data_IF_132283493459
#
_entry.id   IF_132283493459
#
_cell.length_a   1.000
_cell.length_b   1.000
_cell.length_c   1.000
_cell.angle_alpha   90.00
_cell.angle_beta   90.00
_cell.angle_gamma   90.00
#
_symmetry.space_group_name_H-M   'P 1'
#
loop_
_entity.id
_entity.type
_entity.pdbx_description
1 polymer ?
#
# COMPACT_ATOMS: atom_id res chain seq x y z
N UNK A 1 40.49 -15.47 -13.80
CA UNK A 1 38.53 -15.09 -13.91
C UNK A 1 38.77 -14.01 -12.97
N UNK A 2 38.14 -12.88 -13.83
CA UNK A 2 37.63 -11.63 -12.70
C UNK A 2 36.57 -11.81 -12.27
N UNK A 3 36.44 -11.64 -10.97
CA UNK A 3 35.12 -11.89 -10.11
C UNK A 3 34.16 -11.20 -11.11
N UNK A 4 32.96 -11.59 -10.88
CA UNK A 4 31.86 -10.96 -12.12
C UNK A 4 31.68 -9.32 -11.12
N UNK A 5 31.45 -8.15 -11.52
CA UNK A 5 31.15 -6.98 -10.91
C UNK A 5 30.13 -7.12 -9.98
N UNK A 6 29.65 -6.59 -8.70
CA UNK A 6 28.56 -6.63 -8.50
C UNK A 6 27.43 -5.55 -9.38
N UNK A 7 26.56 -6.31 -9.87
CA UNK A 7 25.32 -5.64 -10.18
C UNK A 7 24.49 -5.11 -9.18
N UNK A 8 24.25 -3.42 -9.05
CA UNK A 8 23.30 -3.36 -8.40
C UNK A 8 21.92 -2.66 -9.09
N UNK A 9 21.07 -3.39 -7.75
CA UNK A 9 19.69 -2.88 -8.30
C UNK A 9 19.30 -1.65 -7.69
N UNK A 10 18.46 -0.49 -8.32
CA UNK A 10 18.05 0.47 -7.84
C UNK A 10 16.12 0.98 -7.61
N UNK A 11 15.35 0.62 -6.64
CA UNK A 11 14.49 1.02 -6.37
C UNK A 11 14.18 2.24 -6.12
N UNK A 12 13.39 3.23 -7.16
CA UNK A 12 13.11 4.45 -6.59
C UNK A 12 11.38 4.63 -6.75
N UNK A 13 11.23 5.66 -6.13
CA UNK A 13 9.69 5.92 -6.66
C UNK A 13 9.67 7.02 -7.17
N UNK A 14 8.55 7.33 -8.52
CA UNK A 14 8.40 8.31 -9.16
C UNK A 14 7.77 9.21 -8.61
N UNK A 15 6.69 9.16 -7.82
CA UNK A 15 6.49 10.18 -6.84
C UNK A 15 7.40 10.74 -5.51
N UNK A 16 8.09 12.06 -5.85
CA UNK A 16 8.29 12.48 -5.01
C UNK A 16 8.00 12.59 -3.81
N UNK A 17 8.63 12.57 -2.74
CA UNK A 17 8.93 13.35 -1.56
C UNK A 17 8.37 14.27 -1.15
N UNK A 18 7.08 14.71 -0.71
CA UNK A 18 6.24 15.60 -0.25
C UNK A 18 6.37 15.76 0.74
N UNK A 19 6.29 17.16 1.67
CA UNK A 19 5.83 17.10 2.92
C UNK A 19 4.60 17.88 2.88
N UNK A 20 3.03 16.85 3.24
CA UNK A 20 2.18 17.36 3.22
C UNK A 20 1.60 18.47 4.00
N UNK A 21 2.25 18.31 5.38
CA UNK A 21 2.26 19.85 6.49
C UNK A 21 2.30 20.91 6.24
N UNK A 22 2.02 21.80 6.33
CA UNK A 22 2.14 23.14 6.26
C UNK A 22 2.82 23.85 7.12
N UNK A 23 3.83 24.56 6.37
CA UNK A 23 5.32 24.92 6.60
C UNK A 23 5.23 25.91 7.69
N UNK A 24 4.01 26.65 7.96
CA UNK A 24 4.08 28.00 8.91
C UNK A 24 3.23 27.02 9.64
N UNK A 25 2.12 26.06 9.82
CA UNK A 25 1.62 25.53 10.87
C UNK A 25 3.26 24.92 11.93
N UNK A 26 3.92 24.30 10.85
CA UNK A 26 5.05 23.49 11.44
C UNK A 26 5.60 24.48 12.12
N UNK A 27 6.83 25.68 11.62
CA UNK A 27 6.98 26.47 11.97
C UNK A 27 6.45 26.91 13.75
N UNK A 28 5.53 27.40 13.84
CA UNK A 28 4.61 27.43 15.16
C UNK A 28 4.76 26.45 15.79
N UNK A 29 4.46 24.85 15.67
CA UNK A 29 4.45 24.14 16.57
C UNK A 29 5.82 23.69 16.61
N UNK A 30 7.00 24.04 16.25
CA UNK A 30 8.18 23.77 16.40
C UNK A 30 8.64 25.21 17.53
N UNK A 31 7.74 26.68 17.62
CA UNK A 31 8.25 27.27 18.16
C UNK A 31 7.42 26.77 19.69
N UNK A 32 5.89 26.75 20.01
CA UNK A 32 5.51 25.84 20.82
C UNK A 32 6.21 24.96 21.81
N UNK A 33 7.03 24.27 21.00
CA UNK A 33 7.74 23.28 21.72
C UNK A 33 8.62 23.63 22.34
N UNK A 34 9.57 24.78 21.58
CA UNK A 34 10.65 26.28 22.06
C UNK A 34 10.10 26.86 23.74
N UNK A 35 8.80 27.18 23.02
CA UNK A 35 8.35 27.71 24.59
C UNK A 35 7.39 27.10 25.65
N UNK A 36 6.89 26.06 25.39
CA UNK A 36 7.05 25.19 26.19
C UNK A 36 8.39 24.40 27.25
N UNK A 37 9.18 24.59 26.59
CA UNK A 37 10.48 24.02 27.13
C UNK A 37 11.53 25.34 28.12
N UNK A 38 10.76 26.73 27.58
CA UNK A 38 11.46 28.22 28.71
C UNK A 38 10.09 28.01 29.37
N UNK A 39 9.04 27.63 29.40
CA UNK A 39 8.27 27.85 30.58
C UNK A 39 8.08 27.18 31.36
N UNK A 40 8.54 25.43 31.31
CA UNK A 40 9.24 24.73 32.27
C UNK A 40 10.38 25.27 33.13
N UNK A 41 11.57 25.93 32.61
CA UNK A 41 12.98 26.16 32.68
C UNK A 41 12.52 27.23 33.96
N UNK A 42 11.97 28.73 33.37
CA UNK A 42 11.20 29.49 34.01
C UNK A 42 10.42 29.34 35.34
N UNK A 43 9.55 27.96 35.23
CA UNK A 43 8.67 27.68 36.39
C UNK A 43 9.60 27.27 37.53
N UNK A 44 10.68 26.14 37.05
CA UNK A 44 11.54 25.60 37.99
C UNK A 44 12.70 27.09 39.34
N UNK A 45 12.84 27.96 38.20
CA UNK A 45 13.38 28.69 38.52
C UNK A 45 12.85 30.07 39.44
N UNK A 46 11.31 30.29 38.89
CA UNK A 46 10.69 31.25 40.00
C UNK A 46 10.39 30.47 40.99
N UNK A 47 10.07 28.62 41.24
CA UNK A 47 8.92 27.51 42.04
C UNK A 47 10.02 28.30 43.04
N UNK A 48 11.70 28.01 42.66
CA UNK A 48 12.72 28.08 43.79
C UNK A 48 12.93 29.51 44.55
N UNK A 49 12.69 30.65 43.67
CA UNK A 49 12.85 31.84 44.40
C UNK A 49 11.55 32.28 45.46
N UNK A 50 10.30 31.57 44.51
CA UNK A 50 9.03 32.09 45.74
C UNK A 50 9.26 31.19 47.17
N UNK A 51 9.81 29.91 46.73
CA UNK A 51 10.30 28.88 47.98
C UNK A 51 11.11 29.40 48.84
N UNK A 52 12.29 30.50 48.53
CA UNK A 52 12.51 31.27 49.86
C UNK A 52 11.61 32.33 50.43
N UNK A 53 11.19 33.12 49.51
CA UNK A 53 10.42 34.21 49.85
C UNK A 53 8.93 34.05 51.02
N UNK A 54 8.85 32.71 50.26
CA UNK A 54 7.80 31.75 51.51
C UNK A 54 8.09 31.84 52.95
N UNK A 55 9.66 31.70 53.19
CA UNK A 55 10.42 31.18 54.18
C UNK A 55 10.41 32.55 54.55
N UNK A 56 11.05 33.64 54.33
CA UNK A 56 10.87 35.06 54.76
C UNK A 56 9.62 35.94 55.20
N UNK A 57 8.23 35.78 54.95
CA UNK A 57 7.01 36.46 54.67
C UNK A 57 7.00 36.84 56.37
N UNK A 58 6.44 37.98 56.32
CA UNK A 58 6.21 38.61 57.20
C UNK A 58 5.42 38.49 58.02
N UNK A 59 4.01 38.14 57.30
CA UNK A 59 2.48 37.79 57.67
C UNK A 59 2.02 36.50 57.20
N UNK A 60 1.26 35.77 58.33
CA UNK A 60 0.65 34.94 57.04
C UNK A 60 -0.53 34.85 56.13
N UNK A 61 -0.58 35.75 55.93
CA UNK A 61 -1.64 36.44 55.07
C UNK A 61 -0.54 36.31 53.44
N UNK A 62 0.35 37.07 53.48
CA UNK A 62 1.47 36.81 52.43
C UNK A 62 1.63 35.70 52.10
N UNK A 63 2.10 34.95 53.36
CA UNK A 63 2.69 33.63 52.90
C UNK A 63 1.95 32.38 52.10
N UNK A 64 0.52 32.48 52.65
CA UNK A 64 -1.01 32.00 51.69
C UNK A 64 -0.86 32.53 49.98
N UNK A 65 -0.85 33.67 50.22
CA UNK A 65 -0.66 34.38 48.80
C UNK A 65 0.89 33.86 47.65
N UNK A 66 1.87 33.72 48.12
CA UNK A 66 2.94 33.05 48.17
C UNK A 66 2.87 31.70 47.66
N UNK A 67 2.31 30.67 48.51
CA UNK A 67 2.25 29.90 48.46
C UNK A 67 1.03 29.64 46.88
N UNK A 68 0.10 30.18 46.88
CA UNK A 68 -0.93 30.12 45.98
C UNK A 68 -0.30 30.63 44.72
N UNK A 69 0.35 31.40 44.64
CA UNK A 69 1.20 31.78 43.59
C UNK A 69 2.31 30.62 42.75
N UNK A 70 2.82 29.90 43.80
CA UNK A 70 3.77 29.18 43.63
C UNK A 70 2.94 27.27 43.31
N UNK A 71 2.17 27.38 43.65
CA UNK A 71 1.37 26.22 42.63
C UNK A 71 0.67 26.35 41.73
N UNK A 72 0.50 27.97 41.48
CA UNK A 72 0.01 28.08 40.22
C UNK A 72 0.68 27.62 38.92
N UNK A 73 2.06 28.31 39.35
CA UNK A 73 2.80 28.43 38.36
C UNK A 73 3.36 26.67 38.41
N UNK A 74 3.76 25.67 39.15
CA UNK A 74 3.99 24.43 39.24
C UNK A 74 3.05 23.79 37.96
N UNK A 75 1.94 24.28 38.53
CA UNK A 75 0.80 23.78 37.65
C UNK A 75 0.32 24.04 36.34
N UNK A 76 1.60 25.18 35.97
CA UNK A 76 1.44 25.73 34.86
C UNK A 76 -0.21 26.58 34.30
N UNK A 77 -0.35 27.24 35.03
CA UNK A 77 -1.71 27.54 35.34
C UNK A 77 -1.47 29.74 35.70
N UNK A 78 -1.62 30.53 35.02
CA UNK A 78 -2.03 31.83 35.15
C UNK A 78 -2.75 31.99 36.74
N UNK A 79 -1.72 33.04 37.86
CA UNK A 79 -2.30 33.17 38.75
C UNK A 79 -3.67 33.93 38.72
N UNK A 80 -4.39 34.17 39.19
CA UNK A 80 -5.61 34.57 39.46
C UNK A 80 -5.52 36.34 39.35
N UNK A 81 -4.46 36.23 40.44
CA UNK A 81 -4.07 37.43 40.90
C UNK A 81 -2.68 37.62 41.04
N UNK A 82 -2.13 38.31 40.45
CA UNK A 82 -0.28 38.07 41.22
C UNK A 82 -0.26 39.56 42.36
N UNK A 83 0.18 39.33 43.19
CA UNK A 83 0.50 40.40 44.17
C UNK A 83 1.31 41.73 43.32
N UNK A 84 1.54 42.43 43.45
CA UNK A 84 1.88 44.23 43.02
C UNK A 84 3.25 43.92 43.26
N UNK A 85 3.33 43.56 44.51
CA UNK A 85 4.90 43.09 45.29
C UNK A 85 5.97 42.18 43.98
N UNK A 86 5.21 41.73 43.29
CA UNK A 86 5.24 40.02 42.95
C UNK A 86 5.43 40.12 41.41
N UNK A 87 4.98 41.19 41.21
CA UNK A 87 5.53 41.53 39.75
C UNK A 87 6.75 42.29 39.25
N UNK A 88 7.27 42.57 40.30
CA UNK A 88 8.55 42.86 40.51
C UNK A 88 10.20 41.97 40.55
N UNK A 89 9.32 40.63 40.60
CA UNK A 89 10.29 39.77 41.23
C UNK A 89 10.73 39.28 39.61
N UNK A 90 11.72 39.04 39.04
CA UNK A 90 12.48 38.81 37.87
C UNK A 90 12.54 37.62 37.21
N UNK A 91 11.97 36.18 38.39
CA UNK A 91 11.61 34.96 37.68
C UNK A 91 10.11 35.14 37.91
N UNK A 92 9.27 35.91 38.51
CA UNK A 92 7.58 35.37 38.30
C UNK A 92 7.87 36.45 36.70
N UNK A 93 8.31 37.56 36.76
CA UNK A 93 7.92 38.04 35.62
C UNK A 93 8.18 37.29 34.65
N UNK A 94 9.36 36.91 34.31
CA UNK A 94 9.76 35.97 33.47
C UNK A 94 8.89 34.90 32.98
N UNK A 95 8.49 34.15 33.75
CA UNK A 95 7.57 32.64 33.52
C UNK A 95 6.19 33.54 33.39
N UNK A 96 5.57 34.70 33.59
CA UNK A 96 4.44 35.42 33.18
C UNK A 96 4.90 35.60 31.87
N UNK A 97 5.97 35.79 31.40
CA UNK A 97 6.35 36.31 29.94
C UNK A 97 6.30 35.14 29.02
N UNK A 98 6.60 34.02 29.51
CA UNK A 98 6.86 32.69 28.88
C UNK A 98 5.79 32.48 28.53
N UNK A 99 4.79 32.06 29.85
CA UNK A 99 3.34 31.75 29.84
C UNK A 99 2.70 32.46 29.03
N UNK A 100 2.51 33.96 28.92
CA UNK A 100 1.62 34.96 27.75
C UNK A 100 2.39 34.50 26.21
N UNK A 101 3.44 34.29 26.14
CA UNK A 101 4.09 33.71 24.63
C UNK A 101 3.52 32.37 24.34
N UNK A 102 3.71 31.24 24.92
CA UNK A 102 2.81 30.08 25.01
C UNK A 102 1.38 30.08 24.28
N UNK A 103 0.12 30.78 25.35
CA UNK A 103 -0.93 31.32 25.03
C UNK A 103 -0.58 31.77 23.76
N UNK A 104 0.11 32.74 23.32
CA UNK A 104 -0.17 32.88 21.94
C UNK A 104 0.06 32.47 21.13
N UNK A 105 1.03 31.56 21.33
CA UNK A 105 1.48 30.72 20.39
C UNK A 105 -0.14 29.84 19.84
N UNK A 106 -0.56 29.41 21.14
CA UNK A 106 -1.59 28.11 21.36
C UNK A 106 -2.68 29.20 20.33
N UNK A 107 -2.92 30.16 20.74
CA UNK A 107 -4.25 30.75 20.18
C UNK A 107 -3.97 30.75 18.86
N UNK A 108 -3.03 31.39 17.80
CA UNK A 108 -2.26 31.55 16.51
C UNK A 108 -2.67 30.13 15.54
N UNK A 109 -1.91 29.00 16.45
CA UNK A 109 -2.15 27.37 16.10
C UNK A 109 -3.34 27.29 15.88
N UNK A 110 -4.45 27.21 16.51
CA UNK A 110 -5.68 26.65 17.29
C UNK A 110 -6.85 27.87 15.80
N UNK A 111 -6.43 28.74 15.86
CA UNK A 111 -6.79 30.26 14.67
C UNK A 111 -6.80 30.11 13.45
N UNK A 112 -5.46 29.45 13.14
CA UNK A 112 -4.90 29.52 11.85
C UNK A 112 -5.20 27.89 11.25
N UNK A 113 -5.27 27.29 12.46
CA UNK A 113 -5.47 25.78 11.70
C UNK A 113 -6.01 25.19 10.97
N UNK A 114 -7.16 25.71 10.46
CA UNK A 114 -8.33 25.59 9.67
C UNK A 114 -8.08 25.76 8.03
N UNK A 115 -7.39 26.76 7.71
CA UNK A 115 -6.51 27.28 6.50
C UNK A 115 -5.37 26.83 6.03
N UNK A 116 -4.66 26.56 7.53
CA UNK A 116 -3.47 25.26 7.13
C UNK A 116 -3.89 24.23 6.50
N UNK A 117 -4.54 23.46 7.26
CA UNK A 117 -5.45 22.58 6.87
C UNK A 117 -6.12 22.13 5.21
N UNK A 118 -6.41 23.24 4.96
CA UNK A 118 -7.02 22.96 3.60
C UNK A 118 -5.90 23.54 2.58
N UNK A 119 -4.58 24.37 2.88
CA UNK A 119 -3.38 24.10 2.04
C UNK A 119 -2.88 22.64 2.31
N UNK A 120 -3.11 22.23 3.40
CA UNK A 120 -2.42 20.86 2.94
C UNK A 120 -3.37 19.74 2.28
N UNK A 121 -4.48 20.13 2.30
CA UNK A 121 -5.39 19.78 1.06
C UNK A 121 -5.47 19.42 -0.04
N UNK A 122 -4.33 20.79 -0.38
CA UNK A 122 -4.79 21.32 -2.33
C UNK A 122 -3.38 20.60 -2.24
N UNK A 123 -1.91 20.44 -1.47
CA UNK A 123 -1.21 19.79 -1.57
C UNK A 123 -1.01 18.47 -1.79
N UNK A 124 -2.36 17.27 -1.23
CA UNK A 124 -2.83 16.08 -1.03
C UNK A 124 -3.45 15.77 -2.68
N UNK A 125 -3.87 17.15 -3.12
CA UNK A 125 -4.75 17.08 -4.34
C UNK A 125 -4.00 17.12 -5.06
N UNK A 126 -2.70 17.90 -5.18
CA UNK A 126 -1.66 17.69 -6.31
C UNK A 126 -1.30 16.63 -6.77
N UNK A 127 -0.36 15.91 -5.02
CA UNK A 127 0.12 14.41 -5.28
C UNK A 127 -1.29 13.48 -5.64
N UNK A 128 -2.53 13.13 -5.40
CA UNK A 128 -3.38 12.61 -6.05
C UNK A 128 -3.45 12.72 -7.75
N UNK A 129 -2.45 14.28 -7.98
CA UNK A 129 -2.72 14.04 -9.62
C UNK A 129 -1.95 13.35 -10.35
N UNK A 130 -0.76 12.90 -9.69
CA UNK A 130 0.28 12.26 -10.20
C UNK A 130 -0.18 11.02 -11.02
N UNK A 131 -0.12 11.42 -12.23
CA UNK A 131 0.34 10.21 -13.10
C UNK A 131 -0.09 8.75 -13.30
N UNK A 132 1.74 8.61 -12.62
CA UNK A 132 1.83 7.34 -12.09
C UNK A 132 1.59 6.52 -10.71
N UNK A 133 0.55 7.48 -10.14
CA UNK A 133 -0.01 7.25 -8.85
C UNK A 133 -1.31 7.06 -9.33
N UNK A 134 -1.92 7.66 -10.16
CA UNK A 134 -3.67 7.54 -10.64
C UNK A 134 -3.63 6.09 -11.16
N UNK A 135 -2.53 5.88 -11.81
CA UNK A 135 -2.86 4.92 -13.00
C UNK A 135 -2.59 3.35 -12.14
N UNK A 136 -1.22 3.71 -10.93
CA UNK A 136 -1.25 2.85 -10.10
C UNK A 136 -2.11 2.39 -9.48
N UNK A 137 -3.23 3.35 -8.88
CA UNK A 137 -4.47 3.13 -8.26
C UNK A 137 -5.62 2.86 -8.91
N UNK A 138 -5.45 2.95 -10.48
CA UNK A 138 -6.33 2.25 -11.26
C UNK A 138 -6.52 0.56 -11.36
N UNK A 139 -5.11 0.28 -11.72
CA UNK A 139 -4.97 -0.96 -11.60
C UNK A 139 -5.35 -1.89 -10.23
N UNK A 140 -4.12 -1.35 -9.48
CA UNK A 140 -4.45 -2.35 -7.85
C UNK A 140 -5.80 -2.35 -6.83
N UNK A 141 -6.23 -0.70 -7.47
CA UNK A 141 -7.02 -0.38 -6.17
C UNK A 141 -8.47 0.59 -6.55
N UNK A 142 -8.79 0.13 -7.50
CA UNK A 142 -9.81 1.04 -8.41
C UNK A 142 -10.82 2.42 -7.63
N UNK A 143 -11.38 1.41 -6.68
CA UNK A 143 -12.30 2.20 -5.96
C UNK A 143 -11.72 3.30 -5.43
N UNK A 144 -10.41 3.19 -4.96
CA UNK A 144 -9.11 4.23 -4.21
C UNK A 144 -9.05 5.11 -5.27
N UNK A 145 -8.90 4.98 -6.70
CA UNK A 145 -8.61 5.58 -8.05
C UNK A 145 -9.83 6.53 -8.05
N UNK A 146 -11.47 6.63 -7.77
CA UNK A 146 -12.20 6.68 -8.20
C UNK A 146 -12.79 7.88 -7.16
N UNK A 147 -12.23 7.42 -5.65
CA UNK A 147 -12.01 8.03 -4.27
C UNK A 147 -11.13 9.59 -4.51
N UNK A 148 -9.76 9.27 -4.83
CA UNK A 148 -8.83 10.42 -5.41
C UNK A 148 -9.31 10.94 -6.35
N UNK A 149 -9.96 10.74 -7.25
CA UNK A 149 -10.38 11.79 -8.35
C UNK A 149 -11.59 12.57 -7.88
N UNK A 150 -12.19 11.99 -7.36
CA UNK A 150 -13.61 12.82 -6.52
C UNK A 150 -13.40 13.92 -5.08
N UNK A 151 -12.25 13.22 -4.52
CA UNK A 151 -11.09 14.39 -3.62
C UNK A 151 -10.70 15.08 -4.45
N UNK A 152 -9.98 14.99 -5.79
CA UNK A 152 -9.48 16.34 -6.34
C UNK A 152 -10.46 17.32 -6.56
N UNK A 153 -11.75 16.91 -7.51
CA UNK A 153 -12.51 17.74 -7.85
C UNK A 153 -12.74 18.16 -6.71
N UNK A 154 -13.11 17.77 -5.26
CA UNK A 154 -13.94 18.34 -4.40
C UNK A 154 -13.09 19.65 -3.51
N UNK A 155 -11.65 19.49 -3.77
CA UNK A 155 -10.67 20.21 -3.58
C UNK A 155 -10.56 21.35 -4.26
N UNK A 156 -10.91 20.98 -5.51
CA UNK A 156 -10.41 21.99 -6.57
C UNK A 156 -11.76 22.94 -6.90
N UNK A 157 -13.28 22.63 -6.26
CA UNK A 157 -14.42 23.19 -6.72
C UNK A 157 -14.68 23.86 -6.04
N UNK A 158 -15.36 24.83 -5.72
CA UNK A 158 -15.83 25.85 -5.24
C UNK A 158 -16.65 25.43 -3.71
N UNK A 159 -15.89 26.03 -2.84
CA UNK A 159 -16.33 26.02 -1.19
C UNK A 159 -15.69 24.89 -0.50
N UNK A 160 -16.21 24.87 0.72
CA UNK A 160 -14.80 23.81 1.97
C UNK A 160 -15.32 22.66 1.31
N UNK A 161 -14.27 21.43 1.50
CA UNK A 161 -14.28 20.25 1.29
C UNK A 161 -15.16 19.65 2.31
N UNK A 162 -16.32 18.76 2.21
CA UNK A 162 -17.32 18.16 3.00
C UNK A 162 -17.27 17.48 4.07
N UNK A 163 -17.46 17.05 5.40
CA UNK A 163 -17.02 16.31 6.41
C UNK A 163 -17.32 14.72 5.82
N UNK A 164 -17.82 14.47 4.82
CA UNK A 164 -17.87 12.86 3.83
C UNK A 164 -16.56 12.80 2.91
N UNK A 165 -16.42 13.76 2.36
CA UNK A 165 -15.23 13.65 1.74
C UNK A 165 -13.83 13.85 2.38
N UNK A 166 -13.64 14.37 3.41
CA UNK A 166 -12.80 14.61 4.43
C UNK A 166 -12.65 13.22 5.32
N UNK A 167 -13.63 12.01 5.34
CA UNK A 167 -13.10 10.63 5.39
C UNK A 167 -12.16 10.13 4.62
N UNK A 168 -12.08 10.09 3.77
CA UNK A 168 -11.16 9.16 2.71
C UNK A 168 -9.90 9.72 2.63
N UNK A 169 -9.64 11.30 3.46
CA UNK A 169 -8.16 11.61 3.43
C UNK A 169 -7.28 10.64 4.08
N UNK A 170 -7.78 10.02 5.29
CA UNK A 170 -6.75 9.41 6.02
C UNK A 170 -6.31 8.12 4.59
N UNK A 171 -6.94 7.20 3.81
CA UNK A 171 -6.60 6.17 3.07
C UNK A 171 -6.01 6.62 2.13
N UNK A 172 -6.78 8.07 1.37
CA UNK A 172 -5.52 8.86 0.18
C UNK A 172 -4.23 8.32 0.88
N UNK A 173 -4.16 9.39 1.95
CA UNK A 173 -2.63 9.40 2.54
C UNK A 173 -2.03 8.16 3.07
N UNK A 174 -2.46 7.09 2.89
CA UNK A 174 -1.83 5.70 3.09
C UNK A 174 -1.07 5.47 1.65
N UNK A 175 -2.26 5.79 0.89
CA UNK A 175 -1.45 5.41 -0.77
C UNK A 175 -0.59 6.68 -1.38
N UNK A 176 -0.57 7.68 -0.89
CA UNK A 176 0.44 8.83 -1.34
C UNK A 176 1.93 8.25 -0.71
N UNK A 177 1.64 8.16 0.60
CA UNK A 177 2.73 8.09 1.72
C UNK A 177 3.39 5.98 1.24
N UNK A 178 2.94 5.20 0.88
CA UNK A 178 3.04 4.40 0.00
C UNK A 178 3.95 4.96 -1.26
N UNK A 179 3.44 5.72 -2.18
CA UNK A 179 3.83 5.80 -3.57
C UNK A 179 5.15 6.86 -3.42
N UNK A 180 5.41 7.82 -1.96
CA UNK A 180 6.33 8.41 -1.53
C UNK A 180 7.89 7.48 -1.04
N UNK A 181 7.27 6.39 -0.04
CA UNK A 181 8.21 6.31 0.98
C UNK A 181 8.55 4.85 0.77
N UNK A 182 7.64 4.08 0.42
CA UNK A 182 7.87 2.67 0.59
C UNK A 182 8.60 1.93 -0.93
N UNK A 183 10.01 1.34 -1.10
CA UNK A 183 10.20 0.99 -2.40
C UNK A 183 10.41 0.05 -2.56
N UNK A 184 9.24 -1.08 -2.01
CA UNK A 184 9.06 -2.14 -2.66
C UNK A 184 8.31 -2.57 -3.87
N UNK A 185 8.45 -3.23 -5.03
CA UNK A 185 8.24 -3.24 -6.12
C UNK A 185 6.68 -3.55 -6.25
N UNK A 186 5.79 -2.20 -6.90
CA UNK A 186 4.54 -2.40 -6.58
C UNK A 186 4.29 -1.58 -8.05
N UNK A 187 3.69 -2.11 -8.98
CA UNK A 187 3.12 -1.18 -10.34
C UNK A 187 3.61 -0.27 -10.61
N UNK A 188 3.39 1.09 -10.55
CA UNK A 188 3.96 2.50 -10.84
C UNK A 188 4.73 2.90 -10.08
N UNK A 189 4.09 2.43 -8.50
CA UNK A 189 4.82 3.16 -7.39
C UNK A 189 6.36 3.05 -7.06
N UNK A 190 6.65 2.06 -7.79
CA UNK A 190 7.94 1.71 -7.53
C UNK A 190 8.92 1.58 -9.43
N UNK A 191 9.97 2.34 -9.62
CA UNK A 191 10.66 2.15 -10.88
C UNK A 191 12.34 0.89 -10.06
N UNK A 192 12.36 0.36 -10.89
CA UNK A 192 13.85 -0.79 -10.72
C UNK A 192 14.56 -0.82 -11.93
N UNK A 193 15.55 0.22 -11.86
CA UNK A 193 17.12 0.40 -12.62
C UNK A 193 18.23 -0.61 -12.26
N UNK A 194 19.14 -0.83 -12.84
CA UNK A 194 20.41 -1.24 -12.96
C UNK A 194 20.97 -0.13 -12.40
N UNK A 195 21.75 -0.11 -11.26
CA UNK A 195 22.85 0.88 -10.81
C UNK A 195 24.14 0.30 -11.23
N UNK A 196 25.21 1.55 -11.50
CA UNK A 196 26.89 1.45 -11.03
C UNK A 196 27.38 2.29 -10.35
N UNK A 197 28.04 1.70 -9.40
CA UNK A 197 28.81 2.28 -8.42
C UNK A 197 29.72 3.23 -9.06
N UNK A 198 29.51 4.96 -8.79
CA UNK A 198 30.63 5.76 -9.22
C UNK A 198 31.90 6.11 -8.03
N UNK A 199 33.11 6.11 -8.39
CA UNK A 199 34.29 6.96 -7.95
C UNK A 199 33.50 7.86 -6.35
N UNK A 200 33.76 7.74 -5.18
CA UNK A 200 33.53 8.91 -4.71
C UNK A 200 33.86 10.13 -5.28
N UNK A 201 33.38 10.93 -4.78
CA UNK A 201 33.49 12.74 -5.73
C UNK A 201 33.69 12.72 -7.29
N UNK A 202 33.50 11.45 -7.89
CA UNK A 202 32.97 12.18 -9.31
C UNK A 202 31.80 12.97 -9.81
N UNK A 203 32.03 13.89 -10.62
CA UNK A 203 31.15 15.14 -10.59
C UNK A 203 29.59 14.54 -11.20
N UNK A 204 30.09 13.67 -12.32
CA UNK A 204 28.65 13.06 -12.98
C UNK A 204 27.94 11.99 -12.42
N UNK A 205 28.60 11.51 -11.09
CA UNK A 205 28.19 10.52 -10.26
C UNK A 205 25.95 11.72 -9.85
N UNK A 206 25.28 10.57 -9.93
CA UNK A 206 24.15 10.69 -9.59
C UNK A 206 23.93 9.94 -8.24
N UNK A 207 23.28 11.15 -7.37
CA UNK A 207 22.66 10.52 -5.71
C UNK A 207 21.77 9.62 -6.51
N UNK A 208 20.93 8.84 -4.97
CA UNK A 208 19.91 7.95 -5.07
C UNK A 208 19.14 8.71 -5.26
N UNK A 209 18.86 9.86 -4.26
CA UNK A 209 17.75 11.32 -4.31
C UNK A 209 17.72 11.64 -5.66
N UNK A 210 18.52 11.72 -5.97
CA UNK A 210 18.29 13.03 -7.46
C UNK A 210 18.74 12.10 -8.66
N UNK A 211 18.38 10.49 -9.25
CA UNK A 211 17.97 9.56 -9.95
C UNK A 211 16.84 10.41 -10.93
N UNK A 212 16.84 10.98 -11.93
CA UNK A 212 15.54 10.95 -12.90
C UNK A 212 14.31 10.01 -13.00
N UNK A 213 13.46 10.16 -12.80
CA UNK A 213 12.97 9.04 -13.18
C UNK A 213 11.79 9.34 -14.99
N UNK A 214 12.31 9.99 -15.26
CA UNK A 214 12.06 11.20 -16.52
C UNK A 214 12.36 9.34 -17.80
N UNK A 215 11.63 8.86 -18.24
CA UNK A 215 11.76 7.72 -18.88
C UNK A 215 11.33 6.30 -19.02
N UNK A 216 10.98 6.23 -17.40
CA UNK A 216 10.60 5.00 -16.76
C UNK A 216 9.30 4.32 -17.13
N UNK A 217 9.43 3.06 -17.96
CA UNK A 217 8.69 2.41 -18.93
C UNK A 217 8.31 1.20 -18.04
N UNK A 218 7.06 1.16 -18.09
CA UNK A 218 5.88 0.03 -17.63
C UNK A 218 6.02 -1.30 -18.52
N UNK A 219 6.19 -1.60 -17.99
CA UNK A 219 5.94 -3.48 -18.69
C UNK A 219 4.94 -4.05 -18.13
N UNK A 220 3.90 -3.94 -19.12
CA UNK A 220 2.48 -4.88 -18.60
C UNK A 220 2.55 -6.04 -18.41
N UNK A 221 2.35 -7.19 -17.42
CA UNK A 221 2.08 -8.28 -17.43
C UNK A 221 0.50 -8.71 -17.29
N UNK A 222 0.33 -9.88 -17.90
CA UNK A 222 -0.72 -10.70 -17.79
C UNK A 222 -0.68 -11.53 -16.65
N UNK A 223 -1.70 -11.65 -15.79
CA UNK A 223 -1.99 -12.61 -14.83
C UNK A 223 -1.58 -14.30 -15.56
N UNK A 224 -0.55 -14.86 -15.31
CA UNK A 224 0.37 -16.06 -16.12
C UNK A 224 -1.20 -17.05 -15.84
N UNK A 225 -1.36 -17.28 -14.67
CA UNK A 225 -2.00 -18.18 -13.85
C UNK A 225 -3.22 -18.26 -14.77
N UNK A 226 -4.23 -17.23 -14.85
CA UNK A 226 -5.39 -16.94 -15.37
C UNK A 226 -5.34 -17.17 -17.34
N UNK A 227 -4.16 -16.53 -17.91
CA UNK A 227 -3.59 -16.91 -19.31
C UNK A 227 -3.39 -18.46 -19.58
N UNK A 228 -2.98 -19.42 -19.05
CA UNK A 228 -2.70 -20.24 -19.11
C UNK A 228 -4.38 -21.18 -18.70
N UNK A 229 -4.62 -20.73 -18.28
CA UNK A 229 -6.58 -21.28 -17.40
C UNK A 229 -7.31 -20.90 -19.18
N UNK A 230 -7.18 -19.99 -19.30
CA UNK A 230 -7.63 -19.74 -20.49
C UNK A 230 -7.30 -19.84 -21.53
N UNK A 231 -6.31 -20.17 -22.11
CA UNK A 231 -5.45 -20.73 -23.20
C UNK A 231 -5.40 -22.29 -23.16
N UNK A 232 -5.09 -22.68 -22.29
CA UNK A 232 -5.09 -24.20 -21.74
C UNK A 232 -6.10 -24.92 -21.16
N UNK A 233 -7.05 -23.88 -20.69
CA UNK A 233 -7.52 -24.86 -19.32
C UNK A 233 -9.16 -25.83 -19.42
N UNK A 234 -9.43 -26.00 -21.13
CA UNK A 234 -10.14 -26.91 -21.37
C UNK A 234 -9.93 -27.64 -22.44
N UNK A 235 -9.60 -29.06 -22.04
CA UNK A 235 -8.87 -29.28 -23.47
C UNK A 235 -10.43 -30.35 -23.92
N UNK A 236 -10.18 -30.41 -25.61
CA UNK A 236 -11.06 -31.20 -26.30
C UNK A 236 -10.71 -32.38 -26.15
N UNK A 237 -12.13 -32.90 -26.30
CA UNK A 237 -12.30 -34.49 -25.55
C UNK A 237 -11.16 -35.91 -26.08
N UNK A 238 -10.30 -35.13 -27.59
CA UNK A 238 -9.27 -35.77 -28.37
C UNK A 238 -8.31 -35.45 -27.85
N UNK A 239 -8.08 -34.88 -26.71
CA UNK A 239 -6.67 -33.65 -26.39
C UNK A 239 -5.81 -35.49 -25.43
N UNK A 240 -4.84 -35.54 -25.68
CA UNK A 240 -3.32 -36.52 -25.06
C UNK A 240 -3.17 -35.65 -23.69
N UNK A 241 -3.45 -36.25 -23.20
CA UNK A 241 -3.86 -35.86 -21.52
C UNK A 241 -2.70 -36.26 -20.77
N UNK A 242 -1.93 -37.21 -21.12
CA UNK A 242 -0.65 -37.39 -20.81
C UNK A 242 0.47 -36.41 -20.75
N UNK A 243 1.02 -36.02 -21.72
CA UNK A 243 1.51 -34.69 -21.84
C UNK A 243 1.17 -33.33 -20.97
N UNK A 244 -0.17 -32.86 -20.38
CA UNK A 244 -0.51 -32.03 -19.67
C UNK A 244 -0.25 -31.57 -18.50
N UNK A 245 -0.36 -31.13 -17.86
CA UNK A 245 -0.37 -30.40 -16.17
C UNK A 245 -1.73 -30.40 -16.41
N UNK A 246 -1.84 -30.61 -15.02
CA UNK A 246 -2.92 -30.57 -14.06
C UNK A 246 -3.51 -29.79 -12.94
N UNK A 247 -4.02 -29.08 -12.63
CA UNK A 247 -4.36 -28.47 -11.32
C UNK A 247 -5.42 -27.40 -11.52
N UNK A 248 -5.67 -26.85 -10.46
CA UNK A 248 -7.13 -26.26 -9.63
C UNK A 248 -7.49 -24.97 -10.52
N UNK A 249 -8.30 -24.60 -11.03
CA UNK A 249 -9.07 -23.39 -11.45
C UNK A 249 -8.23 -22.66 -10.75
N UNK A 250 -8.04 -21.15 -11.40
CA UNK A 250 -7.33 -20.04 -10.45
C UNK A 250 -8.77 -19.11 -10.04
N UNK A 251 -9.90 -19.91 -10.32
CA UNK A 251 -11.12 -19.19 -9.72
C UNK A 251 -11.64 -19.88 -8.30
N UNK A 252 -11.32 -20.67 -8.49
CA UNK A 252 -11.40 -21.97 -7.58
C UNK A 252 -11.39 -21.43 -5.95
N UNK A 253 -12.20 -21.27 -5.24
CA UNK A 253 -12.12 -20.79 -3.94
C UNK A 253 -12.73 -22.20 -2.92
N UNK A 254 -12.42 -22.47 -2.12
CA UNK A 254 -12.32 -23.31 -0.75
C UNK A 254 -12.97 -22.81 0.06
N UNK A 255 -14.15 -23.64 0.65
CA UNK A 255 -14.91 -22.77 1.52
C UNK A 255 -14.70 -23.59 2.98
N UNK A 256 -13.74 -23.20 4.05
CA UNK A 256 -13.92 -24.07 4.85
C UNK A 256 -15.11 -24.42 5.70
N UNK A 257 -15.86 -23.52 6.08
CA UNK A 257 -17.50 -23.19 6.75
C UNK A 257 -17.95 -23.98 6.09
N UNK A 258 -18.28 -24.31 5.14
CA UNK A 258 -19.54 -25.15 4.21
C UNK A 258 -19.14 -26.38 3.86
N UNK A 259 -17.51 -26.33 3.75
CA UNK A 259 -16.70 -27.90 3.41
C UNK A 259 -16.82 -27.82 1.96
N UNK A 260 -17.24 -26.79 0.93
CA UNK A 260 -17.47 -26.60 -0.49
C UNK A 260 -16.01 -26.27 -0.94
N UNK A 261 -16.22 -26.37 -2.43
CA UNK A 261 -14.81 -25.93 -3.72
C UNK A 261 -16.21 -25.11 -4.35
N UNK A 262 -15.84 -24.23 -3.93
CA UNK A 262 -16.46 -23.18 -5.24
C UNK A 262 -15.89 -23.26 -6.72
N UNK A 263 -16.01 -22.87 -7.73
CA UNK A 263 -15.36 -23.18 -9.26
C UNK A 263 -16.19 -21.93 -9.96
N UNK A 264 -15.57 -21.78 -11.06
CA UNK A 264 -16.49 -21.20 -12.66
C UNK A 264 -16.27 -22.13 -13.72
N UNK A 265 -17.63 -22.13 -14.46
CA UNK A 265 -17.77 -23.15 -15.32
C UNK A 265 -17.97 -22.21 -16.36
N UNK A 266 -16.78 -22.34 -17.57
CA UNK A 266 -17.50 -21.64 -18.95
C UNK A 266 -18.70 -22.56 -19.52
N UNK A 267 -19.60 -22.00 -20.27
CA UNK A 267 -20.86 -23.09 -20.91
C UNK A 267 -21.17 -22.17 -22.32
N UNK A 268 -21.93 -22.64 -23.08
CA UNK A 268 -22.86 -21.31 -24.09
C UNK A 268 -23.53 -20.59 -24.06
N UNK A 269 -24.13 -20.58 -22.56
CA UNK A 269 -25.01 -19.42 -21.69
C UNK A 269 -24.03 -18.69 -20.87
N UNK A 270 -22.52 -18.68 -21.15
CA UNK A 270 -21.78 -17.67 -20.13
C UNK A 270 -21.28 -18.87 -19.28
N UNK A 271 -20.58 -17.95 -17.82
CA UNK A 271 -19.58 -18.50 -16.64
C UNK A 271 -20.62 -18.99 -15.82
N UNK A 272 -20.83 -19.95 -15.12
CA UNK A 272 -21.32 -20.86 -14.10
C UNK A 272 -21.14 -20.91 -13.00
N UNK A 273 -21.37 -20.38 -11.32
CA UNK A 273 -20.51 -20.82 -10.70
C UNK A 273 -21.79 -21.80 -9.81
N UNK A 274 -20.52 -22.87 -10.01
CA UNK A 274 -20.96 -24.39 -9.46
C UNK A 274 -20.03 -24.56 -7.85
N UNK A 275 -20.56 -25.63 -7.13
CA UNK A 275 -20.03 -25.91 -5.92
C UNK A 275 -20.01 -27.02 -6.00
N UNK A 276 -18.67 -28.15 -5.28
CA UNK A 276 -18.92 -29.72 -4.94
C UNK A 276 -18.34 -29.75 -3.67
N UNK A 277 -19.19 -30.66 -2.69
CA UNK A 277 -18.20 -30.96 -1.59
C UNK A 277 -16.96 -31.33 -1.72
N UNK A 278 -15.97 -30.75 -0.71
CA UNK A 278 -14.90 -31.16 -0.68
C UNK A 278 -14.71 -32.75 0.13
N UNK A 279 -15.36 -33.41 0.56
CA UNK A 279 -15.34 -34.90 0.89
C UNK A 279 -15.22 -35.55 -0.03
N UNK A 280 -14.58 -36.81 0.23
CA UNK A 280 -14.51 -37.79 -0.84
C UNK A 280 -13.63 -37.45 -1.78
N UNK A 281 -14.18 -38.20 -3.26
CA UNK A 281 -12.94 -38.17 -4.53
C UNK A 281 -12.61 -36.67 -4.90
N UNK A 282 -13.24 -35.22 -4.35
CA UNK A 282 -12.84 -34.32 -4.64
C UNK A 282 -11.69 -33.43 -3.68
N UNK A 283 -11.43 -34.62 -2.56
CA UNK A 283 -10.54 -34.05 -1.47
C UNK A 283 -9.60 -34.93 -1.74
N UNK A 284 -9.32 -36.38 -2.51
CA UNK A 284 -8.18 -36.94 -3.02
C UNK A 284 -7.51 -36.03 -4.76
N UNK A 285 -8.50 -35.51 -5.21
CA UNK A 285 -7.85 -34.42 -6.12
C UNK A 285 -7.11 -32.97 -5.65
N UNK A 286 -7.84 -32.47 -4.70
CA UNK A 286 -7.45 -31.56 -3.74
C UNK A 286 -5.96 -31.55 -3.47
N UNK A 287 -5.39 -32.76 -2.63
CA UNK A 287 -4.49 -33.37 -2.08
C UNK A 287 -3.41 -33.88 -3.15
N UNK A 288 -3.75 -34.13 -4.35
CA UNK A 288 -3.00 -34.39 -5.40
C UNK A 288 -2.17 -33.01 -5.98
N UNK A 289 -3.22 -32.22 -5.83
CA UNK A 289 -2.45 -30.75 -5.86
C UNK A 289 -2.53 -29.58 -5.19
N UNK A 290 -2.12 -30.35 -3.84
CA UNK A 290 -2.06 -28.92 -2.72
C UNK A 290 -0.71 -28.53 -3.10
N UNK A 291 0.50 -29.02 -3.71
CA UNK A 291 2.23 -28.48 -4.38
C UNK A 291 1.56 -27.38 -5.64
N UNK A 292 0.65 -27.63 -5.97
CA UNK A 292 0.40 -26.80 -7.45
C UNK A 292 -0.02 -28.32 -8.60
N UNK A 293 -0.09 -27.47 -9.80
CA UNK A 293 -0.03 -27.95 -10.64
C UNK A 293 0.66 -29.54 -10.72
N UNK A 294 0.44 -30.60 -11.42
CA UNK A 294 0.78 -31.73 -11.67
C UNK A 294 0.53 -32.25 -13.16
N UNK A 295 1.94 -33.42 -13.48
CA UNK A 295 1.44 -34.06 -15.06
C UNK A 295 0.74 -35.06 -14.40
N UNK A 296 -0.75 -35.16 -15.33
CA UNK A 296 -1.80 -35.93 -15.61
C UNK A 296 -1.03 -37.04 -15.13
N UNK A 297 -0.48 -37.76 -15.42
CA UNK A 297 0.14 -39.53 -15.61
C UNK A 297 0.09 -39.37 -14.24
N UNK A 298 0.96 -38.64 -12.96
CA UNK A 298 1.57 -38.18 -11.46
C UNK A 298 0.16 -37.85 -10.82
N UNK A 299 -0.98 -37.10 -11.37
CA UNK A 299 -2.25 -37.00 -10.71
C UNK A 299 -3.07 -38.64 -10.63
N UNK A 300 -3.17 -38.93 -11.25
CA UNK A 300 -3.75 -40.49 -11.70
C UNK A 300 -3.11 -41.28 -10.28
N UNK A 301 -1.61 -41.45 -10.27
CA UNK A 301 -1.06 -42.45 -9.70
C UNK A 301 -1.14 -41.86 -8.25
N UNK A 302 -1.15 -40.75 -7.71
CA UNK A 302 -2.01 -39.83 -6.17
C UNK A 302 -3.05 -40.22 -6.17
N UNK A 303 -4.13 -40.26 -6.95
CA UNK A 303 -5.44 -40.35 -6.76
C UNK A 303 -5.45 -42.02 -6.41
N UNK A 304 -5.35 -42.65 -7.35
CA UNK A 304 -5.40 -44.33 -6.72
C UNK A 304 -4.71 -44.78 -5.75
N UNK A 305 -3.79 -44.16 -5.69
CA UNK A 305 -2.91 -44.99 -4.22
C UNK A 305 -3.58 -44.17 -3.26
N UNK A 306 -4.46 -43.16 -3.04
CA UNK A 306 -5.29 -42.34 -1.86
C UNK A 306 -7.12 -42.99 -2.01
N UNK A 307 -7.15 -43.02 -2.74
CA UNK A 307 -8.50 -44.16 -2.79
C UNK A 307 -9.03 -45.66 -3.01
N UNK A 308 -7.66 -46.13 -2.90
CA UNK A 308 -7.16 -47.61 -3.37
C UNK A 308 -8.16 -48.37 -4.08
N UNK A 309 -7.50 -47.62 -5.23
CA UNK A 309 -8.69 -48.36 -6.72
C UNK A 309 -8.00 -48.32 -7.28
N UNK A 310 -8.14 -48.96 -9.24
CA UNK A 310 -7.34 -49.32 -10.01
C UNK A 310 -7.05 -47.80 -10.97
N UNK A 311 -5.58 -47.93 -11.48
CA UNK A 311 -5.42 -46.66 -12.13
C UNK A 311 -6.59 -46.17 -13.46
N UNK A 312 -7.29 -46.68 -13.97
CA UNK A 312 -8.27 -46.68 -14.90
C UNK A 312 -9.65 -45.93 -14.45
N UNK A 313 -9.72 -46.26 -13.05
CA UNK A 313 -10.72 -45.70 -12.25
C UNK A 313 -10.61 -44.81 -11.83
N UNK A 314 -9.31 -44.24 -11.47
CA UNK A 314 -8.56 -42.85 -11.18
C UNK A 314 -8.72 -41.99 -11.94
N UNK A 315 -8.00 -42.52 -12.94
CA UNK A 315 -8.04 -41.76 -14.90
C UNK A 315 -9.39 -40.97 -15.21
N UNK A 316 -10.45 -41.79 -14.93
CA UNK A 316 -11.90 -41.42 -15.22
C UNK A 316 -12.36 -40.54 -14.77
N UNK A 317 -12.21 -40.56 -13.13
CA UNK A 317 -12.18 -39.61 -11.88
C UNK A 317 -11.59 -38.12 -12.50
N UNK A 318 -10.35 -38.35 -12.45
CA UNK A 318 -9.75 -37.13 -12.82
C UNK A 318 -9.97 -35.94 -14.53
N UNK A 319 -10.48 -37.43 -15.43
CA UNK A 319 -11.45 -36.92 -16.62
C UNK A 319 -12.06 -36.09 -16.44
N UNK A 320 -13.28 -36.60 -15.71
CA UNK A 320 -14.54 -36.53 -15.03
C UNK A 320 -14.57 -35.11 -14.54
N UNK A 321 -13.29 -34.59 -13.54
CA UNK A 321 -13.27 -33.96 -12.82
C UNK A 321 -12.62 -32.40 -13.86
N UNK A 322 -11.95 -32.71 -14.72
CA UNK A 322 -11.48 -31.68 -15.67
C UNK A 322 -12.42 -31.38 -16.80
N UNK A 323 -13.56 -32.75 -17.08
CA UNK A 323 -15.16 -32.08 -17.72
C UNK A 323 -15.69 -31.37 -17.03
N UNK A 324 -16.17 -31.74 -15.74
CA UNK A 324 -16.91 -30.47 -15.04
C UNK A 324 -16.31 -29.53 -14.75
N UNK A 325 -14.94 -29.03 -15.34
CA UNK A 325 -14.65 -27.93 -14.69
C UNK A 325 -13.84 -27.36 -12.85
N UNK A 326 -13.91 -28.72 -12.53
CA UNK A 326 -13.43 -28.74 -11.43
C UNK A 326 -11.82 -28.84 -10.88
N UNK A 327 -11.10 -29.63 -12.26
CA UNK A 327 -9.83 -29.29 -12.62
C UNK A 327 -10.05 -28.39 -13.70
N UNK A 328 -8.36 -27.99 -14.34
CA UNK A 328 -8.46 -27.42 -15.70
C UNK A 328 -6.95 -28.00 -15.53
N UNK A 329 -6.72 -28.10 -17.09
CA UNK A 329 -5.38 -28.12 -17.99
C UNK A 329 -4.32 -26.97 -18.16
N UNK A 330 -2.61 -26.88 -17.78
CA UNK A 330 -1.65 -26.06 -18.02
C UNK A 330 -0.96 -26.68 -19.21
N UNK A 331 -0.80 -26.00 -20.34
CA UNK A 331 0.34 -26.43 -21.20
C UNK A 331 2.12 -26.25 -20.59
N UNK A 332 1.99 -25.99 -19.22
CA UNK A 332 3.18 -25.48 -18.47
C UNK A 332 3.52 -25.03 -17.33
N UNK A 333 4.51 -26.01 -16.35
CA UNK A 333 3.98 -25.53 -14.86
C UNK A 333 4.82 -23.90 -14.87
N UNK A 334 4.40 -23.38 -13.37
CA UNK A 334 4.58 -21.99 -13.61
C UNK A 334 6.06 -21.40 -13.55
N UNK A 335 6.81 -22.58 -12.87
CA UNK A 335 8.22 -21.88 -12.78
C UNK A 335 9.27 -21.92 -14.23
N UNK A 336 8.85 -22.27 -15.20
CA UNK A 336 9.76 -22.38 -16.27
C UNK A 336 9.50 -21.30 -17.29
N UNK A 337 8.47 -20.56 -16.82
CA UNK A 337 8.10 -19.67 -17.85
C UNK A 337 8.85 -18.01 -17.44
N UNK A 338 9.72 -18.47 -16.33
CA UNK A 338 9.86 -17.34 -15.44
C UNK A 338 10.49 -15.83 -16.79
N UNK A 339 11.08 -16.23 -17.55
CA UNK A 339 11.90 -15.10 -18.70
C UNK A 339 11.18 -14.96 -19.99
N UNK A 340 10.28 -15.89 -19.99
CA UNK A 340 9.64 -15.73 -21.63
C UNK A 340 8.87 -14.31 -21.99
N UNK A 341 9.37 -14.44 -23.17
CA UNK A 341 8.62 -13.41 -23.97
C UNK A 341 7.25 -13.25 -23.95
N UNK A 342 6.05 -12.43 -24.20
CA UNK A 342 4.86 -12.47 -24.32
C UNK A 342 4.03 -13.43 -25.11
N UNK A 343 5.06 -13.75 -26.37
CA UNK A 343 4.69 -13.77 -27.85
C UNK A 343 4.84 -15.68 -27.01
N UNK A 344 5.91 -16.31 -26.53
CA UNK A 344 5.98 -17.85 -26.07
C UNK A 344 4.79 -17.80 -24.70
N UNK A 345 4.42 -17.08 -24.19
CA UNK A 345 2.83 -17.61 -23.13
C UNK A 345 1.61 -17.11 -24.25
N UNK A 346 1.47 -16.57 -25.35
CA UNK A 346 0.44 -16.88 -26.09
C UNK A 346 0.55 -17.87 -27.05
N UNK A 347 1.35 -18.16 -27.56
CA UNK A 347 1.87 -19.65 -27.86
C UNK A 347 2.11 -20.65 -27.19
N UNK A 348 1.48 -21.50 -27.29
CA UNK A 348 1.58 -22.92 -27.11
C UNK A 348 2.58 -23.65 -28.19
N UNK A 349 3.70 -24.38 -27.64
CA UNK A 349 4.82 -25.11 -28.90
C UNK A 349 4.61 -26.48 -28.91
N UNK A 350 4.41 -26.27 -30.20
CA UNK A 350 3.83 -28.15 -30.06
C UNK A 350 2.68 -28.40 -30.47
N UNK A 351 1.66 -27.73 -30.10
CA UNK A 351 0.07 -27.73 -30.05
C UNK A 351 -0.64 -27.65 -31.23
N UNK A 352 -1.41 -27.77 -31.48
CA UNK A 352 -2.62 -26.94 -32.57
C UNK A 352 -3.59 -26.29 -31.46
N UNK A 353 -3.27 -24.89 -31.58
CA UNK A 353 -4.55 -24.13 -31.03
C UNK A 353 -5.72 -23.91 -31.18
N UNK A 354 -6.84 -24.25 -30.54
CA UNK A 354 -8.45 -24.24 -31.24
C UNK A 354 -7.76 -22.67 -31.76
N UNK A 355 -9.20 -22.66 -32.93
CA UNK A 355 -9.00 -21.22 -33.62
C UNK A 355 -9.52 -20.11 -33.13
N UNK A 356 -10.31 -20.38 -32.04
CA UNK A 356 -10.83 -19.09 -30.67
C UNK A 356 -9.59 -18.93 -29.90
N UNK A 357 -9.25 -20.09 -29.62
CA UNK A 357 -7.73 -19.39 -28.79
C UNK A 357 -6.48 -18.90 -29.31
N UNK A 358 -6.38 -19.22 -30.85
CA UNK A 358 -5.56 -18.16 -31.67
C UNK A 358 -5.95 -17.02 -32.07
N UNK A 359 -7.60 -16.89 -31.88
CA UNK A 359 -7.86 -15.86 -32.12
C UNK A 359 -8.00 -14.17 -30.76
N UNK A 360 -8.15 -15.47 -29.54
CA UNK A 360 -8.57 -14.48 -28.10
C UNK A 360 -6.93 -13.90 -28.31
N UNK A 361 -5.64 -15.08 -28.85
CA UNK A 361 -4.24 -14.50 -28.65
C UNK A 361 -3.80 -13.56 -29.12
N UNK A 362 -4.20 -13.48 -30.45
CA UNK A 362 -4.04 -12.23 -31.73
C UNK A 362 -4.70 -11.01 -30.98
N UNK A 363 -6.17 -11.18 -30.42
CA UNK A 363 -6.33 -10.29 -30.26
C UNK A 363 -5.61 -9.05 -28.71
N UNK A 364 -5.77 -10.29 -27.80
CA UNK A 364 -4.36 -9.86 -26.96
C UNK A 364 -3.13 -8.68 -27.31
N UNK A 365 -2.37 -9.97 -28.19
CA UNK A 365 -1.61 -9.15 -28.88
C UNK A 365 -1.48 -7.72 -29.38
N UNK A 366 -2.74 -7.23 -29.80
CA UNK A 366 -2.70 -6.11 -30.82
C UNK A 366 -3.54 -5.64 -29.64
N UNK A 367 -4.23 -5.56 -28.15
CA UNK A 367 -4.64 -4.71 -27.21
C UNK A 367 -3.07 -4.32 -26.48
N UNK A 368 -2.60 -4.86 -26.19
CA UNK A 368 -1.02 -5.04 -24.95
C UNK A 368 0.04 -3.58 -25.16
N UNK A 369 0.10 -3.35 -26.23
CA UNK A 369 0.53 -2.20 -26.54
C UNK A 369 -0.29 -0.44 -26.26
N UNK A 370 -1.45 -0.90 -25.97
CA UNK A 370 -2.43 0.15 -25.83
C UNK A 370 -2.55 -0.19 -24.05
N UNK A 371 -2.58 -0.70 -23.72
CA UNK A 371 -2.67 -0.61 -21.88
C UNK A 371 -1.29 -0.14 -21.56
N UNK A 372 0.17 -0.18 -22.42
CA UNK A 372 1.37 0.31 -21.92
C UNK A 372 0.83 1.93 -21.89
N UNK A 373 0.17 2.22 -23.11
CA UNK A 373 0.53 3.43 -23.34
C UNK A 373 -1.31 4.57 -23.10
N UNK A 374 -1.82 3.71 -22.51
CA UNK A 374 -3.13 4.09 -22.13
C UNK A 374 -2.97 5.23 -21.16
N UNK A 375 -3.53 6.71 -21.42
CA UNK A 375 -3.71 7.74 -20.61
C UNK A 375 -4.79 7.79 -19.31
N UNK A 376 -4.09 8.19 -17.87
CA UNK A 376 -4.49 7.72 -16.45
C UNK A 376 -6.00 8.28 -17.15
#
# INVERSE_FOLDING_TARGET
MTSPEPQWFLRVNPLRRARLADPEQRRLLDELGAAEAELAEAAEVCSQELYERIGAAASDAERRELIALRRAIHNGRAPKKTPESLEATPSVARWLAAWTGRERLRTTITEGYPAAADRERTVLAALLGDGDLLRSLALIAPEVHQEAERYRAAVQGPGKVSARTRKSERGLIQYVTRAMVRTSPLSRFTAVGIAEPAPAGDPEAVRPGDVPFTGARAVPGLDRVMLHYVLGGLPADDTDLAALWVGMPPTSAPDPETGKLFFLKFSEQGMHRLAVPLDGPVGDLLDALSMGPRRFPAVVAHVAARAGCPAEEAERRVRQALHQGVLCTFGRPEEESAAGDYDDLLTLPGTEQPPGVRELATRVRAGLPRVTEAPA
#
